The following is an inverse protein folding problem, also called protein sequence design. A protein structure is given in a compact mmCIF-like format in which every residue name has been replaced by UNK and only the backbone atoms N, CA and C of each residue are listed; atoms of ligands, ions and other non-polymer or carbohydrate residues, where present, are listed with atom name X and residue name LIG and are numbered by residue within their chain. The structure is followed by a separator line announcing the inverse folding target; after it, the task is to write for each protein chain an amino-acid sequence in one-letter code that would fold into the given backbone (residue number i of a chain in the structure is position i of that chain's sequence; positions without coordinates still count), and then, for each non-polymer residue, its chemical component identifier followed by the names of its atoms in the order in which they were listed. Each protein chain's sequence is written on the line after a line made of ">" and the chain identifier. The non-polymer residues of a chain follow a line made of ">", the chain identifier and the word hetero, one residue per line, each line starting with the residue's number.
data_IF_926456269612
#
_entry.id   IF_926456269612
#
_cell.length_a   1.000
_cell.length_b   1.000
_cell.length_c   1.000
_cell.angle_alpha   90.00
_cell.angle_beta   90.00
_cell.angle_gamma   90.00
#
_symmetry.space_group_name_H-M   'P 1'
#
loop_
_entity.id
_entity.type
_entity.pdbx_description
1 polymer ?
#
# COMPACT_ATOMS: atom_id res chain seq x y z
N UNK A 1 18.24 49.13 4.29
CA UNK A 1 17.41 48.09 5.05
C UNK A 1 16.51 47.89 3.93
N UNK A 2 15.91 48.52 2.82
CA UNK A 2 15.01 47.73 1.73
C UNK A 2 15.59 46.48 0.79
N UNK A 3 16.85 46.83 0.72
CA UNK A 3 17.46 45.91 -0.25
C UNK A 3 17.91 44.11 0.43
N UNK A 4 18.17 44.17 1.87
CA UNK A 4 18.03 43.23 2.75
C UNK A 4 16.70 42.49 2.93
N UNK A 5 15.60 43.17 3.01
CA UNK A 5 14.32 42.63 2.72
C UNK A 5 13.79 41.96 1.47
N UNK A 6 14.53 42.63 0.49
CA UNK A 6 14.40 42.15 -0.81
C UNK A 6 14.60 40.77 -1.21
N UNK A 7 15.95 40.62 -0.92
CA UNK A 7 16.57 39.46 -0.53
C UNK A 7 16.44 38.22 0.20
N UNK A 8 15.90 38.59 1.04
CA UNK A 8 14.94 37.95 2.28
C UNK A 8 13.44 37.18 1.10
N UNK A 9 12.99 37.86 1.04
CA UNK A 9 11.70 37.79 0.15
C UNK A 9 11.89 37.11 -0.79
N UNK A 10 12.86 37.28 -1.76
CA UNK A 10 13.40 36.24 -2.84
C UNK A 10 13.89 34.59 -2.60
N UNK A 11 14.73 35.01 -1.54
CA UNK A 11 15.50 33.65 -0.91
C UNK A 11 14.08 32.63 -0.39
N UNK A 12 12.76 33.11 0.22
CA UNK A 12 12.43 32.76 0.71
C UNK A 12 11.11 32.06 -0.49
N UNK A 13 11.24 32.86 -1.81
CA UNK A 13 10.50 32.37 -2.61
C UNK A 13 11.01 31.33 -3.58
N UNK A 14 12.50 31.05 -3.64
CA UNK A 14 13.34 30.21 -4.21
C UNK A 14 13.03 28.61 -3.38
N UNK A 15 13.27 29.03 -1.97
CA UNK A 15 13.14 27.73 -1.23
C UNK A 15 11.36 27.29 -1.07
N UNK A 16 10.76 28.38 -1.11
CA UNK A 16 9.22 27.86 -1.18
C UNK A 16 8.71 27.34 -2.85
N UNK A 17 9.51 27.47 -3.90
CA UNK A 17 9.90 27.02 -5.38
C UNK A 17 10.46 25.68 -5.17
N UNK A 18 11.58 25.80 -4.56
CA UNK A 18 11.98 23.95 -4.44
C UNK A 18 11.68 23.18 -3.48
N UNK A 19 10.69 23.77 -2.86
CA UNK A 19 9.57 22.32 -1.57
C UNK A 19 8.82 21.95 -2.53
N UNK A 20 8.60 22.81 -3.15
CA UNK A 20 7.05 22.45 -4.53
C UNK A 20 7.33 21.52 -5.72
N UNK A 21 8.59 21.30 -5.78
CA UNK A 21 9.23 20.71 -6.80
C UNK A 21 9.60 19.02 -6.34
N UNK A 22 9.80 18.80 -4.88
CA UNK A 22 10.22 17.76 -4.19
C UNK A 22 8.51 17.03 -3.34
N UNK A 23 7.33 17.32 -3.99
CA UNK A 23 6.34 16.48 -4.16
C UNK A 23 6.18 15.86 -5.03
N UNK A 24 5.99 14.59 -4.81
CA UNK A 24 5.61 13.67 -6.22
C UNK A 24 3.98 13.05 -5.78
N UNK A 25 2.90 13.26 -6.92
CA UNK A 25 1.60 12.91 -6.72
C UNK A 25 1.77 11.21 -6.70
N UNK A 26 0.82 10.66 -5.55
CA UNK A 26 1.10 9.09 -4.91
C UNK A 26 -0.63 8.63 -4.99
N UNK A 27 -0.84 8.00 -5.69
CA UNK A 27 -2.02 7.67 -6.68
C UNK A 27 -2.68 6.47 -6.05
N UNK A 28 -3.82 6.69 -5.50
CA UNK A 28 -4.39 5.28 -5.16
C UNK A 28 -5.85 4.97 -6.00
N UNK A 29 -5.66 3.32 -6.59
CA UNK A 29 -7.36 3.10 -7.49
C UNK A 29 -8.06 3.10 -6.60
N UNK A 30 -9.50 2.78 -7.54
CA UNK A 30 -10.63 2.72 -6.40
C UNK A 30 -10.64 1.57 -5.87
N UNK A 31 -10.04 0.97 -5.57
CA UNK A 31 -9.92 -0.62 -5.13
C UNK A 31 -8.87 -1.15 -3.97
N UNK A 32 -7.60 0.16 -4.49
CA UNK A 32 -6.35 0.29 -3.20
C UNK A 32 -6.58 1.61 -2.43
N UNK A 33 -5.86 0.69 -1.25
CA UNK A 33 -5.79 1.77 0.13
C UNK A 33 -3.76 1.56 -0.01
N UNK A 34 -3.57 3.35 0.27
CA UNK A 34 -2.63 3.82 0.42
C UNK A 34 -1.78 3.79 1.91
N UNK A 35 -0.30 3.41 1.74
CA UNK A 35 0.23 3.22 3.27
C UNK A 35 1.69 3.77 3.08
N UNK A 36 1.96 4.53 3.72
CA UNK A 36 2.83 5.51 3.93
C UNK A 36 3.98 4.98 4.92
N UNK A 37 5.13 5.11 4.53
CA UNK A 37 6.73 4.56 5.74
C UNK A 37 7.29 5.48 5.32
N UNK A 38 7.70 6.07 6.24
CA UNK A 38 8.60 7.36 6.62
C UNK A 38 10.85 6.29 6.62
N UNK A 39 11.09 6.78 5.73
CA UNK A 39 12.39 5.63 5.63
C UNK A 39 13.00 6.68 6.35
N UNK A 40 13.29 7.86 6.66
CA UNK A 40 14.27 9.19 7.02
C UNK A 40 13.50 10.25 7.52
N UNK A 41 13.65 10.13 8.91
CA UNK A 41 13.14 11.72 9.51
C UNK A 41 14.18 11.99 10.34
N UNK A 42 14.68 13.55 10.52
CA UNK A 42 15.50 14.17 11.44
C UNK A 42 14.34 14.97 12.78
N UNK A 43 12.96 14.76 12.23
CA UNK A 43 12.39 14.89 13.68
C UNK A 43 10.98 13.96 13.56
N UNK A 44 10.87 13.13 12.84
CA UNK A 44 9.80 12.21 13.23
C UNK A 44 10.33 10.39 13.46
N UNK A 45 9.56 9.42 13.86
CA UNK A 45 10.03 8.61 14.22
C UNK A 45 9.90 7.45 12.83
N UNK A 46 11.27 7.01 12.56
CA UNK A 46 11.42 6.36 10.79
C UNK A 46 9.90 4.74 11.39
N UNK A 47 9.24 4.96 9.93
CA UNK A 47 8.21 3.03 10.00
C UNK A 47 7.06 3.65 9.48
N UNK A 48 6.14 2.38 9.85
CA UNK A 48 5.01 2.81 9.35
C UNK A 48 4.33 3.62 9.58
N UNK A 49 3.34 4.64 8.99
CA UNK A 49 2.58 5.56 9.71
C UNK A 49 0.98 4.82 9.78
N UNK A 50 0.50 5.11 10.83
CA UNK A 50 -0.76 4.15 10.83
C UNK A 50 -2.36 4.61 10.73
N UNK A 51 -2.06 6.21 9.63
CA UNK A 51 -2.73 6.41 8.76
C UNK A 51 -3.18 6.07 7.84
N UNK A 52 -4.23 5.62 7.59
CA UNK A 52 -4.51 4.69 6.09
C UNK A 52 -5.55 5.41 4.92
N UNK A 53 -4.83 5.62 4.15
CA UNK A 53 -5.01 6.71 3.35
C UNK A 53 -6.33 5.99 1.95
N UNK A 54 -7.15 6.85 2.23
CA UNK A 54 -8.77 6.10 1.46
C UNK A 54 -8.24 5.62 0.25
N UNK A 55 -8.84 4.89 -0.69
CA UNK A 55 -8.84 4.79 -2.32
C UNK A 55 -9.48 6.05 -3.30
N UNK A 56 -8.81 5.58 -4.27
CA UNK A 56 -9.37 6.68 -5.38
C UNK A 56 -8.44 8.40 -5.25
N UNK A 57 -7.83 8.67 -4.16
CA UNK A 57 -7.45 9.49 -3.71
C UNK A 57 -5.95 9.91 -4.69
N UNK A 58 -5.81 11.30 -4.67
CA UNK A 58 -4.11 11.52 -4.93
C UNK A 58 -3.50 12.05 -3.76
N UNK A 59 -2.15 11.79 -3.03
CA UNK A 59 -1.62 12.14 -2.21
C UNK A 59 -0.20 12.83 -2.18
N UNK A 60 0.70 13.72 -1.47
CA UNK A 60 1.40 14.66 -2.04
C UNK A 60 2.64 14.53 -1.15
N UNK A 61 3.23 13.97 -1.55
CA UNK A 61 4.78 13.56 -0.60
C UNK A 61 5.69 13.41 -1.07
N UNK A 62 6.76 14.30 0.01
CA UNK A 62 8.31 13.88 -0.63
C UNK A 62 8.79 12.45 -0.51
N UNK A 63 9.20 11.88 -1.66
CA UNK A 63 9.37 10.11 -2.17
C UNK A 63 10.98 9.98 -1.73
N UNK A 64 11.77 10.94 -1.36
CA UNK A 64 13.26 10.95 -0.62
C UNK A 64 13.61 10.37 1.10
N UNK A 65 12.03 11.27 1.80
CA UNK A 65 11.67 10.45 2.92
C UNK A 65 10.76 9.15 3.12
N UNK A 66 9.71 9.39 2.29
CA UNK A 66 8.85 8.70 2.67
C UNK A 66 8.48 7.51 1.46
N UNK A 67 8.53 6.44 1.59
CA UNK A 67 8.00 5.10 0.53
C UNK A 67 6.42 5.04 0.47
N UNK A 68 5.86 4.90 -0.52
CA UNK A 68 4.53 4.99 -0.71
C UNK A 68 4.32 3.51 -0.82
N UNK A 69 3.34 2.85 -0.83
CA UNK A 69 2.60 1.37 -1.12
C UNK A 69 1.72 1.14 -1.39
N UNK A 70 0.84 0.61 -2.07
CA UNK A 70 -0.57 0.30 -2.32
C UNK A 70 -1.12 -1.44 -1.86
N UNK A 71 -2.16 -1.21 -1.44
CA UNK A 71 -2.42 -2.73 -1.03
C UNK A 71 -3.82 -2.79 -1.96
N UNK A 72 -4.29 -3.84 -2.66
CA UNK A 72 -5.48 -3.66 -3.10
C UNK A 72 -6.37 -4.80 -2.19
N UNK A 73 -7.63 -3.66 -1.75
CA UNK A 73 -8.76 -3.89 -0.80
C UNK A 73 -9.73 -5.07 -1.43
N UNK A 74 -9.70 -5.38 -2.73
CA UNK A 74 -10.68 -5.84 -3.81
C UNK A 74 -10.93 -7.31 -2.91
N UNK A 75 -12.12 -7.81 -2.91
CA UNK A 75 -12.36 -9.73 -2.73
C UNK A 75 -11.41 -10.58 -3.45
N UNK A 76 -10.78 -11.18 -2.71
CA UNK A 76 -9.88 -12.62 -3.77
C UNK A 76 -10.23 -13.56 -3.08
N UNK A 77 -10.50 -14.39 -4.31
CA UNK A 77 -11.03 -15.93 -4.10
C UNK A 77 -9.58 -16.67 -4.46
N UNK A 78 -9.76 -17.44 -3.37
CA UNK A 78 -8.54 -18.69 -3.23
C UNK A 78 -9.40 -19.93 -3.63
N UNK A 79 -9.25 -20.47 -4.42
CA UNK A 79 -10.12 -21.84 -4.74
C UNK A 79 -8.60 -23.07 -5.04
N UNK A 80 -9.16 -23.62 -3.88
CA UNK A 80 -8.59 -25.29 -3.44
C UNK A 80 -9.24 -26.21 -4.10
N UNK A 81 -9.15 -26.70 -5.04
CA UNK A 81 -9.47 -28.12 -5.74
C UNK A 81 -9.15 -29.78 -6.05
N UNK A 82 -9.66 -30.69 -6.08
CA UNK A 82 -8.93 -31.76 -7.14
C UNK A 82 -8.55 -31.82 -8.13
N UNK A 83 -8.90 -30.62 -8.87
CA UNK A 83 -8.64 -30.55 -10.43
C UNK A 83 -7.81 -29.39 -10.63
N UNK A 84 -7.17 -29.69 -11.90
CA UNK A 84 -6.17 -28.62 -12.20
C UNK A 84 -6.43 -27.40 -12.81
N UNK A 85 -7.43 -26.88 -11.93
CA UNK A 85 -8.03 -25.46 -11.71
C UNK A 85 -7.92 -24.93 -10.04
N UNK A 86 -7.95 -23.82 -10.12
CA UNK A 86 -7.96 -22.94 -8.69
C UNK A 86 -6.24 -22.26 -8.44
N UNK A 87 -5.93 -21.84 -7.07
CA UNK A 87 -5.00 -21.06 -6.94
C UNK A 87 -3.26 -21.77 -7.72
N UNK A 88 -3.18 -23.16 -7.47
CA UNK A 88 -2.49 -24.31 -7.71
C UNK A 88 -2.66 -24.61 -9.13
N UNK A 89 -2.22 -25.00 -9.89
CA UNK A 89 -2.11 -25.70 -11.28
C UNK A 89 -1.77 -27.27 -11.32
N UNK A 90 -2.13 -27.41 -9.60
CA UNK A 90 -2.64 -29.38 -9.78
C UNK A 90 -3.26 -29.42 -8.57
N UNK A 91 -3.72 -30.60 -8.53
CA UNK A 91 -4.60 -31.21 -7.08
C UNK A 91 -3.97 -30.50 -5.97
N UNK A 92 -5.50 -29.75 -5.09
CA UNK A 92 -4.76 -28.95 -4.03
C UNK A 92 -6.27 -29.14 -3.24
N UNK A 93 -7.32 -30.00 -3.20
CA UNK A 93 -8.26 -30.23 -2.22
C UNK A 93 -7.43 -30.84 -0.55
N UNK A 94 -8.83 -30.10 0.27
CA UNK A 94 -8.50 -30.34 1.54
C UNK A 94 -8.71 -32.40 1.66
N UNK A 95 -8.00 -33.37 1.88
CA UNK A 95 -8.27 -34.26 2.22
C UNK A 95 -7.70 -34.81 4.03
N UNK A 96 -8.76 -35.19 4.66
CA UNK A 96 -8.52 -35.42 6.35
C UNK A 96 -9.71 -36.42 6.27
N UNK A 97 -9.19 -37.40 7.70
CA UNK A 97 -10.22 -38.25 8.10
C UNK A 97 -10.76 -38.21 9.00
N UNK A 98 -11.77 -38.32 9.03
CA UNK A 98 -13.13 -37.97 9.42
C UNK A 98 -12.70 -38.89 11.58
N UNK A 99 -13.50 -38.56 12.57
CA UNK A 99 -13.48 -39.27 13.63
C UNK A 99 -13.98 -40.82 13.24
N UNK A 100 -14.98 -40.80 12.73
CA UNK A 100 -15.39 -42.42 11.84
C UNK A 100 -14.33 -43.25 11.50
N UNK A 101 -13.59 -42.96 10.67
CA UNK A 101 -12.33 -43.31 10.20
C UNK A 101 -12.53 -43.02 8.31
N UNK A 102 -13.50 -42.42 8.02
CA UNK A 102 -13.55 -41.96 6.51
C UNK A 102 -12.75 -41.53 6.36
N UNK A 103 -12.38 -41.48 5.13
CA UNK A 103 -11.36 -40.44 4.50
C UNK A 103 -12.42 -39.22 3.33
N UNK A 104 -12.13 -38.39 3.44
CA UNK A 104 -13.34 -37.29 2.73
C UNK A 104 -11.90 -35.96 2.04
N UNK A 105 -12.27 -35.85 1.04
CA UNK A 105 -11.81 -34.91 0.39
C UNK A 105 -12.56 -33.72 -0.03
N UNK A 106 -12.29 -32.75 -0.09
CA UNK A 106 -13.60 -31.25 -0.15
C UNK A 106 -12.59 -30.08 -1.23
N UNK A 107 -13.65 -29.66 -2.29
CA UNK A 107 -12.63 -28.25 -2.96
C UNK A 107 -13.22 -27.41 -1.95
N UNK A 108 -12.23 -26.20 -1.78
CA UNK A 108 -12.92 -25.13 -1.10
C UNK A 108 -12.32 -23.83 -1.71
N UNK A 109 -13.38 -23.31 -1.37
CA UNK A 109 -13.45 -21.87 -2.14
C UNK A 109 -13.58 -20.63 -0.88
N UNK A 110 -11.77 -20.00 -0.52
CA UNK A 110 -11.80 -19.12 0.59
C UNK A 110 -11.83 -17.64 0.05
N UNK A 111 -13.13 -17.06 0.18
CA UNK A 111 -13.36 -15.42 -0.13
C UNK A 111 -12.79 -14.85 1.04
N UNK A 112 -11.48 -14.10 0.69
CA UNK A 112 -10.79 -12.69 1.68
C UNK A 112 -10.05 -11.74 0.79
N UNK A 113 -10.09 -10.20 1.71
CA UNK A 113 -9.87 -9.46 2.20
C UNK A 113 -9.16 -8.36 3.02
#
# INVERSE_FOLDING_TARGET
>A
MRIKALVKLALTFVISLFLFTITFPHHTKSTEVGVRVIKWSPLAKKGVVKDIYAPGATYFFMPIINEWYTFDAKLQNMEMTASYRGARGGRDDLVFKTVDGNDIALDVIIAYR
#
